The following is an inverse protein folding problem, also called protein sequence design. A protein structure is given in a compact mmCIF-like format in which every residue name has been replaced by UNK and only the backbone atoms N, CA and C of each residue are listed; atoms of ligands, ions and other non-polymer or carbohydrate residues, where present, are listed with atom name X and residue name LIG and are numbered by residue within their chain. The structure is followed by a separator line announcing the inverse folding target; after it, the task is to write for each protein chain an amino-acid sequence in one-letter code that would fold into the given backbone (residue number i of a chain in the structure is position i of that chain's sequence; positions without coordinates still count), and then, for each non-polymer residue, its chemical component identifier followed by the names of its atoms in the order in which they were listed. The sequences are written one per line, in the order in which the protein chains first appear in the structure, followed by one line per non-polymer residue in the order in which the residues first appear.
data_IF_640297051668
#
_entry.id   IF_640297051668
#
_cell.length_a   1.000
_cell.length_b   1.000
_cell.length_c   1.000
_cell.angle_alpha   90.00
_cell.angle_beta   90.00
_cell.angle_gamma   90.00
#
_symmetry.space_group_name_H-M   'P 1'
#
loop_
_entity.id
_entity.type
_entity.pdbx_description
1 polymer ?
#
# COMPACT_ATOMS: atom_id res chain seq x y z
N UNK A 1 -2.72 11.99 -16.53
CA UNK A 1 -3.86 13.21 -16.41
C UNK A 1 -3.84 12.90 -15.20
N UNK A 2 -2.65 12.98 -14.30
CA UNK A 2 -1.95 14.05 -13.83
C UNK A 2 -0.29 13.28 -13.59
N UNK A 3 0.56 14.09 -14.41
CA UNK A 3 2.51 14.51 -14.55
C UNK A 3 2.60 15.63 -13.88
N UNK A 4 1.72 16.53 -13.46
CA UNK A 4 1.85 17.71 -13.12
C UNK A 4 1.38 18.54 -12.00
N UNK A 5 1.95 19.09 -11.63
CA UNK A 5 2.14 19.63 -10.37
C UNK A 5 1.25 21.03 -10.37
N UNK A 6 0.74 20.98 -9.45
CA UNK A 6 -0.34 22.24 -9.50
C UNK A 6 -0.40 23.09 -8.54
N UNK A 7 -0.16 24.08 -8.89
CA UNK A 7 0.66 25.38 -7.98
C UNK A 7 -0.31 26.09 -7.33
N UNK A 8 -1.55 26.10 -7.78
CA UNK A 8 -3.16 26.17 -6.71
C UNK A 8 -3.44 25.01 -5.89
N UNK A 9 -2.91 25.61 -5.04
CA UNK A 9 -3.09 24.45 -3.18
C UNK A 9 -4.17 24.34 -3.20
N UNK A 10 -5.37 23.52 -3.78
CA UNK A 10 -7.05 22.77 -3.34
C UNK A 10 -6.53 22.09 -1.74
N UNK A 11 -6.82 22.61 -1.08
CA UNK A 11 -7.15 21.54 0.29
C UNK A 11 -8.01 20.58 -0.30
N UNK A 12 -8.05 19.24 -0.27
CA UNK A 12 -8.84 18.28 -0.31
C UNK A 12 -9.78 18.42 1.01
N UNK A 13 -10.99 18.00 0.31
CA UNK A 13 -12.32 18.58 0.95
C UNK A 13 -12.82 17.18 1.36
N UNK A 14 -12.87 15.88 2.58
CA UNK A 14 -12.76 15.20 2.94
C UNK A 14 -11.72 14.16 2.25
N UNK A 15 -12.55 13.56 1.42
CA UNK A 15 -11.90 12.46 0.42
C UNK A 15 -11.69 12.29 -0.96
N UNK A 16 -10.47 11.98 -1.67
CA UNK A 16 -10.57 11.71 -3.06
C UNK A 16 -9.92 10.48 -3.16
N UNK A 17 -10.17 9.63 -4.07
CA UNK A 17 -9.70 8.57 -4.72
C UNK A 17 -9.52 8.77 -6.16
N UNK A 18 -8.43 7.76 -6.53
CA UNK A 18 -7.23 7.61 -7.29
C UNK A 18 -7.14 6.21 -7.54
N UNK A 19 -7.56 5.47 -9.05
CA UNK A 19 -7.38 4.49 -9.32
C UNK A 19 -5.85 4.67 -10.14
N UNK A 20 -4.48 4.11 -10.34
CA UNK A 20 -3.67 4.35 -11.12
C UNK A 20 -3.18 2.28 -11.16
N UNK A 21 -2.92 2.17 -12.58
CA UNK A 21 -2.32 0.63 -12.77
C UNK A 21 -0.96 1.16 -13.13
N UNK A 22 0.11 0.42 -12.47
CA UNK A 22 1.53 0.82 -13.02
C UNK A 22 2.01 -1.29 -13.10
N UNK A 23 2.91 -1.10 -13.90
CA UNK A 23 3.56 -2.03 -14.68
C UNK A 23 4.37 -2.53 -13.91
N UNK A 24 5.06 -3.24 -13.60
CA UNK A 24 6.10 -3.91 -13.10
C UNK A 24 6.83 -5.10 -13.94
N UNK A 25 7.90 -5.33 -14.02
CA UNK A 25 8.74 -6.16 -14.20
C UNK A 25 7.77 -7.99 -14.62
N UNK A 26 7.66 -8.09 -13.75
CA UNK A 26 7.01 -9.46 -13.41
C UNK A 26 5.66 -9.66 -13.30
N UNK A 27 4.58 -8.06 -12.67
CA UNK A 27 3.17 -8.25 -12.70
C UNK A 27 2.54 -6.36 -13.12
N UNK A 28 1.00 -6.91 -13.17
CA UNK A 28 0.37 -5.35 -13.01
C UNK A 28 -0.27 -5.49 -11.90
N UNK A 29 0.01 -3.90 -11.40
CA UNK A 29 -0.21 -3.87 -10.00
C UNK A 29 -1.71 -2.40 -10.04
N UNK A 30 -2.56 -2.73 -9.96
CA UNK A 30 -3.62 -1.89 -9.74
C UNK A 30 -3.79 -1.30 -8.61
N UNK A 31 -3.18 0.12 -8.40
CA UNK A 31 -3.17 1.35 -6.93
C UNK A 31 -4.48 1.75 -6.46
N UNK A 32 -5.33 1.52 -5.96
CA UNK A 32 -5.85 2.32 -5.21
C UNK A 32 -5.86 3.06 -4.24
N UNK A 33 -5.69 4.80 -4.57
CA UNK A 33 -5.38 5.09 -4.08
C UNK A 33 -6.58 6.35 -2.83
N UNK A 34 -6.28 6.88 -1.84
CA UNK A 34 -7.59 7.22 -0.88
C UNK A 34 -6.59 8.50 -0.49
N UNK A 35 -6.79 9.75 -0.53
CA UNK A 35 -5.98 10.84 -0.40
C UNK A 35 -6.90 11.43 0.70
N UNK A 36 -6.55 11.80 1.69
CA UNK A 36 -7.99 11.95 2.95
C UNK A 36 -7.21 13.33 3.26
N UNK A 37 -8.13 14.42 3.48
CA UNK A 37 -8.46 15.66 4.09
C UNK A 37 -7.21 15.82 5.74
N UNK A 38 -6.03 15.95 5.73
CA UNK A 38 -5.39 16.45 6.47
C UNK A 38 -5.96 17.05 7.91
N UNK A 39 -7.26 17.36 7.88
CA UNK A 39 -7.95 18.45 7.95
C UNK A 39 -8.83 17.36 9.29
N UNK A 40 -8.37 17.87 10.44
CA UNK A 40 -9.20 16.99 12.16
C UNK A 40 -10.74 17.16 12.03
N UNK A 41 -11.57 18.11 11.02
CA UNK A 41 -12.94 17.88 10.63
C UNK A 41 -13.36 16.86 10.17
N UNK A 42 -12.22 15.71 9.57
CA UNK A 42 -12.77 14.67 8.85
C UNK A 42 -12.48 13.61 9.22
N UNK A 43 -11.48 13.45 10.37
CA UNK A 43 -11.39 12.75 11.06
C UNK A 43 -11.57 11.46 11.65
N UNK A 44 -13.24 11.43 11.50
CA UNK A 44 -13.95 10.46 11.71
C UNK A 44 -14.67 9.58 10.90
N UNK A 45 -13.97 9.98 9.61
CA UNK A 45 -14.10 9.00 8.37
C UNK A 45 -12.94 8.06 7.96
N UNK A 46 -11.98 8.29 8.40
CA UNK A 46 -10.11 8.18 8.53
C UNK A 46 -10.43 6.63 9.00
N UNK A 47 -10.93 6.02 9.83
CA UNK A 47 -11.25 4.99 10.44
C UNK A 47 -11.68 4.12 8.98
N UNK A 48 -12.78 4.05 8.59
CA UNK A 48 -12.92 3.18 7.38
C UNK A 48 -12.57 3.11 6.03
N UNK A 49 -11.50 4.15 5.73
CA UNK A 49 -10.45 3.56 4.84
C UNK A 49 -9.25 2.91 5.22
N UNK A 50 -8.99 3.25 6.36
CA UNK A 50 -7.56 2.48 7.19
C UNK A 50 -7.83 1.01 7.16
N UNK A 51 -9.78 0.82 7.65
CA UNK A 51 -9.54 -0.85 7.69
C UNK A 51 -9.30 -1.61 6.41
N UNK A 52 -9.21 -1.29 5.55
CA UNK A 52 -8.99 -2.41 4.04
C UNK A 52 -7.86 -1.93 3.32
N UNK A 53 -7.32 -1.00 3.89
CA UNK A 53 -6.06 -0.51 3.43
C UNK A 53 -4.62 -1.35 3.59
N UNK A 54 -3.86 -1.79 2.68
CA UNK A 54 -2.61 -2.60 2.35
C UNK A 54 -1.77 -1.75 3.31
N UNK A 55 -1.43 -0.77 2.54
CA UNK A 55 -0.48 -0.02 3.11
C UNK A 55 -0.68 1.50 3.51
N UNK A 56 -0.43 2.62 4.22
CA UNK A 56 -0.60 3.91 4.79
C UNK A 56 0.82 4.28 4.46
N UNK A 57 0.46 5.13 3.97
CA UNK A 57 2.13 6.53 3.71
C UNK A 57 1.69 7.57 4.25
N UNK A 58 1.99 7.65 5.34
CA UNK A 58 2.25 8.75 6.35
C UNK A 58 2.96 10.03 5.85
N UNK A 59 2.83 11.48 5.30
CA UNK A 59 3.58 12.11 4.98
C UNK A 59 3.61 13.64 5.79
N UNK A 60 4.78 14.02 5.66
CA UNK A 60 5.27 15.39 6.51
C UNK A 60 5.78 15.89 6.07
N UNK A 61 6.21 17.46 6.19
CA UNK A 61 6.60 18.70 5.37
C UNK A 61 8.23 18.89 6.29
N UNK A 62 9.42 18.41 5.72
CA UNK A 62 10.93 18.67 5.90
C UNK A 62 11.05 20.10 6.36
N UNK A 63 10.27 21.13 6.42
CA UNK A 63 10.44 22.46 6.56
C UNK A 63 9.23 22.97 7.93
N UNK A 64 8.79 21.73 8.36
CA UNK A 64 7.87 21.99 8.93
C UNK A 64 7.87 20.76 10.17
N UNK A 65 8.58 21.32 11.32
CA UNK A 65 8.75 20.07 12.49
C UNK A 65 7.42 20.06 13.00
N UNK A 66 6.65 20.50 13.53
CA UNK A 66 4.99 20.28 14.09
C UNK A 66 4.23 19.56 13.12
N UNK A 67 4.47 19.32 12.21
CA UNK A 67 3.96 18.45 10.88
C UNK A 67 4.60 16.66 10.85
N UNK A 68 5.99 16.95 11.19
CA UNK A 68 6.91 15.69 11.92
C UNK A 68 6.13 14.85 13.14
N UNK A 69 6.15 16.03 13.95
CA UNK A 69 5.92 15.68 15.26
C UNK A 69 3.80 15.28 15.16
N UNK A 70 3.14 15.64 14.47
CA UNK A 70 1.76 15.24 14.03
C UNK A 70 1.92 13.45 13.68
N UNK A 71 2.64 13.22 12.88
CA UNK A 71 3.11 11.48 12.02
C UNK A 71 2.87 10.73 12.89
N UNK A 72 3.64 10.78 14.59
CA UNK A 72 3.10 10.17 15.52
C UNK A 72 1.50 9.37 16.01
N UNK A 73 0.35 10.65 15.78
CA UNK A 73 -0.61 10.56 15.99
C UNK A 73 -0.94 9.74 15.36
N UNK A 74 -1.12 9.77 13.79
CA UNK A 74 -1.17 9.52 12.51
C UNK A 74 -0.68 7.32 12.48
N UNK A 75 0.52 7.67 12.67
CA UNK A 75 0.76 5.92 12.94
C UNK A 75 0.42 5.26 13.98
N UNK A 76 -0.29 5.83 14.88
CA UNK A 76 -0.91 5.18 16.47
C UNK A 76 -2.54 4.70 15.61
N UNK A 77 -2.95 5.68 14.99
CA UNK A 77 -3.93 5.72 14.71
C UNK A 77 -4.29 4.63 13.64
N UNK A 78 -3.40 4.57 12.91
CA UNK A 78 -3.29 3.83 11.75
C UNK A 78 -2.84 2.20 12.67
N UNK A 79 -2.11 2.03 13.29
CA UNK A 79 -1.88 0.62 14.15
C UNK A 79 -3.46 0.26 15.09
N UNK A 80 -3.96 1.38 15.33
CA UNK A 80 -5.24 0.94 16.37
C UNK A 80 -6.44 -0.03 15.20
N UNK A 81 -6.38 0.84 13.81
CA UNK A 81 -7.45 0.03 12.93
C UNK A 81 -6.99 -1.42 12.20
N UNK A 82 -5.59 -1.52 12.03
CA UNK A 82 -5.03 -3.04 11.20
C UNK A 82 -3.90 -3.42 12.08
N UNK A 83 -4.22 -2.88 13.15
CA UNK A 83 -2.09 -4.01 14.04
C UNK A 83 -1.29 -4.00 13.04
N UNK A 84 -0.18 -4.93 13.04
CA UNK A 84 1.20 -4.64 11.88
C UNK A 84 0.91 -5.36 10.69
N UNK A 85 -0.49 -5.77 10.48
CA UNK A 85 -0.43 -6.46 9.10
C UNK A 85 -0.95 -5.03 7.89
N UNK A 86 -0.73 -4.03 8.01
CA UNK A 86 -0.50 -2.84 6.98
C UNK A 86 0.98 -2.15 7.24
N UNK A 87 1.27 -1.97 5.42
CA UNK A 87 2.80 -1.61 5.58
C UNK A 87 2.71 -0.19 6.00
N UNK A 88 3.75 0.60 6.85
CA UNK A 88 3.43 2.21 6.94
C UNK A 88 4.37 2.98 6.25
N UNK A 89 4.56 4.34 5.61
CA UNK A 89 5.68 4.47 5.06
C UNK A 89 5.70 5.60 5.42
N UNK A 90 6.44 5.97 6.48
CA UNK A 90 6.71 7.59 6.24
C UNK A 90 7.40 8.29 5.47
N UNK A 91 7.66 9.67 5.11
CA UNK A 91 7.29 10.32 3.70
C UNK A 91 7.41 11.72 4.14
N UNK A 92 8.98 12.14 4.48
CA UNK A 92 9.46 13.60 3.95
C UNK A 92 9.03 14.28 3.02
N UNK A 93 8.16 15.06 2.99
CA UNK A 93 7.72 15.69 1.43
C UNK A 93 8.87 17.18 1.43
N UNK A 94 8.49 17.85 0.36
CA UNK A 94 9.10 18.95 -0.18
C UNK A 94 10.41 19.10 0.13
N UNK A 95 11.15 17.95 -0.14
CA UNK A 95 13.07 17.94 -0.11
C UNK A 95 13.59 19.37 -0.83
N UNK A 96 12.71 19.93 -2.36
CA UNK A 96 12.68 21.25 -2.30
C UNK A 96 13.17 22.35 -1.99
N UNK A 97 12.53 22.44 -0.52
CA UNK A 97 13.09 23.42 0.46
C UNK A 97 14.03 23.11 1.21
N UNK A 98 15.27 22.06 0.76
CA UNK A 98 16.33 22.13 2.10
C UNK A 98 16.83 23.26 2.50
N UNK A 99 16.64 24.59 1.91
CA UNK A 99 17.16 25.39 3.35
C UNK A 99 16.70 26.32 3.87
N UNK A 100 15.37 25.21 4.14
CA UNK A 100 14.14 25.77 5.21
C UNK A 100 14.40 24.84 6.45
N UNK A 101 14.91 23.42 5.82
CA UNK A 101 14.93 22.40 6.60
C UNK A 101 14.38 22.21 8.46
N UNK A 102 14.13 21.78 8.64
CA UNK A 102 13.60 22.14 10.12
C UNK A 102 13.61 20.25 10.68
N UNK A 103 13.43 19.52 9.90
CA UNK A 103 13.86 18.00 10.45
C UNK A 103 14.81 16.97 9.43
N UNK A 104 15.77 16.73 9.97
CA UNK A 104 16.71 16.13 9.23
C UNK A 104 16.96 14.78 9.03
N UNK A 105 17.32 14.39 7.50
CA UNK A 105 16.58 13.07 7.26
C UNK A 105 17.04 11.90 8.43
N UNK A 106 18.23 12.17 9.17
CA UNK A 106 18.61 11.29 10.55
C UNK A 106 17.37 10.90 11.42
N UNK A 107 16.68 11.87 11.67
CA UNK A 107 15.21 12.07 12.65
C UNK A 107 14.51 11.12 11.93
N UNK A 108 13.86 11.57 10.29
CA UNK A 108 13.19 10.43 9.58
C UNK A 108 13.37 9.04 9.93
N UNK A 109 14.88 9.18 9.80
CA UNK A 109 15.20 7.64 9.45
C UNK A 109 14.99 7.06 11.26
N UNK A 110 15.22 7.26 11.97
CA UNK A 110 15.14 7.18 13.41
C UNK A 110 13.74 6.38 13.68
N UNK A 111 13.28 7.68 13.34
CA UNK A 111 11.72 7.83 13.70
C UNK A 111 11.23 6.53 13.23
N UNK A 112 11.22 5.99 11.46
CA UNK A 112 10.74 5.03 10.95
C UNK A 112 11.60 3.83 11.58
N UNK A 113 12.97 3.94 12.01
CA UNK A 113 13.78 2.36 12.54
C UNK A 113 13.04 2.08 13.40
N UNK A 114 12.66 3.23 14.75
CA UNK A 114 11.58 2.84 16.10
C UNK A 114 10.71 2.19 15.77
N UNK A 115 10.28 2.60 14.89
CA UNK A 115 8.35 2.14 14.66
C UNK A 115 8.38 1.07 13.79
N UNK A 116 9.69 0.60 13.62
CA UNK A 116 9.63 -0.27 12.02
C UNK A 116 8.66 0.10 11.19
N UNK A 117 8.80 1.39 10.41
CA UNK A 117 8.38 1.97 8.89
C UNK A 117 9.57 1.87 8.28
N UNK A 118 8.74 1.99 6.93
CA UNK A 118 9.37 2.45 5.79
C UNK A 118 9.54 4.21 5.51
N UNK A 119 10.80 4.23 5.33
CA UNK A 119 11.36 5.80 5.32
C UNK A 119 11.45 6.12 3.92
N UNK A 120 10.93 7.40 3.26
CA UNK A 120 11.74 7.87 2.12
C UNK A 120 11.37 9.52 2.12
N UNK A 121 12.11 10.16 1.52
CA UNK A 121 12.15 11.63 1.20
C UNK A 121 11.83 11.59 -0.14
N UNK A 122 10.32 12.46 -0.22
CA UNK A 122 9.84 12.96 -1.83
C UNK A 122 10.25 14.56 -2.02
N UNK A 123 10.39 15.23 -3.10
CA UNK A 123 9.51 16.49 -3.39
C UNK A 123 7.85 15.99 -4.74
N UNK A 124 6.96 16.16 -4.52
CA UNK A 124 6.26 16.23 -5.21
C UNK A 124 6.31 17.48 -6.05
N UNK A 125 6.92 18.53 -5.88
CA UNK A 125 7.15 19.52 -6.98
C UNK A 125 8.07 19.52 -7.85
N UNK A 126 8.95 18.60 -7.60
CA UNK A 126 10.09 18.22 -8.49
C UNK A 126 9.72 17.15 -9.09
N UNK A 127 8.82 16.31 -8.44
CA UNK A 127 8.77 14.98 -8.97
C UNK A 127 9.67 13.46 -8.07
N UNK A 128 10.81 14.53 -7.31
CA UNK A 128 11.38 13.59 -7.00
C UNK A 128 11.16 12.34 -5.81
N UNK A 129 11.78 11.02 -6.22
CA UNK A 129 11.25 9.86 -5.70
C UNK A 129 10.26 9.38 -5.34
N UNK A 130 8.91 10.63 -5.98
CA UNK A 130 7.55 10.19 -6.03
C UNK A 130 7.61 8.67 -6.70
N UNK A 131 8.25 8.45 -8.07
CA UNK A 131 8.28 7.00 -8.48
C UNK A 131 8.99 6.16 -7.42
N UNK A 132 9.84 6.29 -7.23
CA UNK A 132 10.58 5.32 -6.33
C UNK A 132 9.91 4.70 -5.04
N UNK A 133 8.88 5.99 -4.61
CA UNK A 133 8.49 5.49 -3.02
C UNK A 133 7.17 4.78 -3.60
N UNK A 134 6.27 4.71 -5.37
CA UNK A 134 5.26 3.99 -5.53
C UNK A 134 6.01 2.49 -5.84
N UNK A 135 7.06 2.76 -6.37
CA UNK A 135 7.61 1.14 -7.07
C UNK A 135 7.91 0.26 -5.58
N UNK A 136 8.83 1.40 -4.53
CA UNK A 136 9.16 0.04 -3.16
C UNK A 136 7.73 -0.29 -2.50
N UNK A 137 6.62 0.68 -2.73
CA UNK A 137 5.54 -0.07 -1.82
C UNK A 137 5.10 -0.93 -2.69
N UNK A 138 4.76 -0.80 -3.81
CA UNK A 138 4.58 -2.08 -4.99
C UNK A 138 4.97 -3.17 -4.50
N UNK A 139 6.75 -3.01 -4.71
CA UNK A 139 7.15 -4.21 -4.49
C UNK A 139 6.82 -4.91 -3.44
N UNK A 140 7.01 -4.32 -1.73
CA UNK A 140 7.00 -4.72 -0.98
C UNK A 140 5.22 -4.93 -0.48
N UNK A 141 4.33 -5.20 -0.97
CA UNK A 141 2.98 -6.00 -1.26
C UNK A 141 3.05 -7.07 -1.13
N UNK A 142 2.56 -7.75 0.11
CA UNK A 142 1.90 -9.45 -0.14
C UNK A 142 1.09 -9.74 -1.35
N UNK A 143 1.80 -10.93 -1.68
CA UNK A 143 0.83 -11.13 -3.34
C UNK A 143 2.30 -11.78 -4.04
N UNK A 144 3.38 -11.94 -3.87
CA UNK A 144 4.41 -12.38 -4.63
C UNK A 144 5.11 -13.80 -4.71
N UNK A 145 3.92 -14.74 -3.65
CA UNK A 145 3.96 -16.29 -3.63
C UNK A 145 2.50 -16.79 -4.30
N UNK A 146 2.23 -15.67 -5.00
CA UNK A 146 0.70 -16.24 -5.72
C UNK A 146 0.74 -16.38 -7.12
N UNK A 147 1.12 -15.93 -8.11
CA UNK A 147 1.23 -16.42 -9.66
C UNK A 147 1.67 -17.84 -10.18
N UNK A 148 2.85 -18.21 -9.48
CA UNK A 148 3.47 -19.28 -9.29
C UNK A 148 2.57 -20.59 -8.63
N UNK A 149 1.57 -20.30 -7.70
CA UNK A 149 1.33 -21.20 -7.05
C UNK A 149 -0.67 -21.51 -8.35
N UNK A 150 -0.53 -20.73 -8.67
CA UNK A 150 -1.89 -20.76 -9.46
C UNK A 150 -1.59 -21.57 -10.43
N UNK A 151 -0.39 -21.39 -11.01
CA UNK A 151 -0.15 -22.54 -12.25
C UNK A 151 -0.36 -23.45 -12.05
N UNK A 152 0.28 -24.30 -10.85
CA UNK A 152 0.44 -25.23 -10.76
C UNK A 152 -0.79 -26.13 -10.16
N UNK A 153 -1.69 -25.38 -9.79
CA UNK A 153 -3.24 -26.08 -9.28
C UNK A 153 -4.19 -26.59 -10.41
N UNK A 154 -3.52 -26.55 -11.70
CA UNK A 154 -4.83 -26.33 -13.00
C UNK A 154 -4.10 -27.94 -13.63
N UNK A 155 -3.36 -28.57 -13.22
CA UNK A 155 -2.34 -29.99 -13.77
C UNK A 155 -3.32 -31.33 -13.28
N UNK A 156 -4.10 -31.39 -12.65
CA UNK A 156 -4.62 -32.48 -12.00
C UNK A 156 -5.84 -32.45 -12.82
N UNK A 157 -5.76 -33.36 -14.19
CA UNK A 157 -6.86 -33.96 -14.55
C UNK A 157 -7.00 -35.13 -14.32
N UNK A 158 -8.00 -35.26 -13.21
CA UNK A 158 -8.65 -36.46 -12.95
C UNK A 158 -9.04 -37.18 -13.80
N UNK A 159 -8.52 -38.47 -14.45
CA UNK A 159 -9.23 -39.35 -15.47
C UNK A 159 -10.40 -39.84 -14.78
N UNK A 160 -11.45 -39.77 -14.56
CA UNK A 160 -12.86 -40.38 -14.13
C UNK A 160 -12.85 -41.39 -15.45
N UNK A 161 -12.25 -42.80 -15.49
CA UNK A 161 -12.65 -43.94 -16.73
C UNK A 161 -13.94 -44.49 -15.96
N UNK A 162 -14.62 -43.88 -16.37
CA UNK A 162 -16.40 -44.76 -16.22
C UNK A 162 -15.84 -46.31 -16.54
N UNK A 163 -16.59 -46.90 -15.43
CA UNK A 163 -16.47 -48.24 -15.75
C UNK A 163 -18.06 -48.34 -15.54
N UNK A 164 -18.78 -49.01 -16.75
CA UNK A 164 -20.35 -49.79 -17.06
C UNK A 164 -20.51 -50.81 -15.95
N UNK A 165 -21.20 -50.29 -14.98
CA UNK A 165 -21.51 -51.82 -14.40
C UNK A 165 -22.49 -52.02 -14.95
N UNK A 166 -22.07 -53.47 -15.35
CA UNK A 166 -23.04 -54.27 -15.55
C UNK A 166 -23.42 -55.50 -14.47
N UNK A 167 -25.13 -55.98 -14.12
CA UNK A 167 -25.15 -56.44 -13.29
C UNK A 167 -24.53 -57.86 -12.83
N UNK A 168 -24.92 -57.69 -11.43
CA UNK A 168 -24.55 -59.39 -11.15
C UNK A 168 -25.49 -60.26 -11.18
N UNK A 169 -24.99 -61.15 -11.68
CA UNK A 169 -25.89 -63.21 -11.26
C UNK A 169 -24.76 -64.04 -10.52
N UNK A 170 -25.49 -64.11 -9.66
CA UNK A 170 -24.60 -65.08 -8.53
C UNK A 170 -25.17 -66.76 -9.33
N UNK A 171 -24.54 -67.81 -9.14
CA UNK A 171 -24.40 -69.14 -9.55
C UNK A 171 -23.26 -69.88 -8.93
N UNK A 172 -22.91 -70.08 -7.96
CA UNK A 172 -22.25 -71.66 -7.37
C UNK A 172 -21.54 -72.80 -8.05
N UNK A 173 -20.94 -73.58 -7.41
CA UNK A 173 -19.75 -74.15 -8.00
C UNK A 173 -20.03 -75.84 -8.08
N UNK A 174 -19.23 -76.25 -8.93
CA UNK A 174 -18.85 -77.99 -8.39
C UNK A 174 -19.93 -78.66 -9.97
#
# INVERSE_FOLDING_TARGET
MYDSFDNMYQATIGIDFLSKTMYLEDRTVRLQLWDTAGQERFRSLIPSYIRDSSVAVVVYDISNAKSFQNTKKWIDDVRAERGNDVIIVLVGNKTDLNEKREVTTQQGEDEAKRDNLMFMETSAKLGHNVKNLFKRIAQALPGMEGADAAAQASSQMINVKTTSSQPTQEGCSC
#
